data_IF_609943125449
#
_entry.id   IF_609943125449
#
_cell.length_a   1.000
_cell.length_b   1.000
_cell.length_c   1.000
_cell.angle_alpha   90.00
_cell.angle_beta   90.00
_cell.angle_gamma   90.00
#
_symmetry.space_group_name_H-M   'P 1'
#
loop_
_entity.id
_entity.type
_entity.pdbx_description
1 polymer ?
#
# COMPACT_ATOMS: atom_id res chain seq x y z
N UNK A 1 6.06 25.44 -0.79
CA UNK A 1 5.48 26.14 -1.67
C UNK A 1 5.92 25.03 -2.95
N UNK A 2 4.82 24.52 -3.54
CA UNK A 2 4.94 24.03 -5.30
C UNK A 2 5.72 24.43 -6.02
N UNK A 3 6.79 23.77 -6.84
CA UNK A 3 7.12 24.05 -7.47
C UNK A 3 6.58 24.00 -9.02
N UNK A 4 6.91 24.53 -10.05
CA UNK A 4 5.83 24.70 -11.42
C UNK A 4 6.38 23.78 -11.61
N UNK A 5 5.12 22.46 -12.23
CA UNK A 5 5.55 21.24 -12.86
C UNK A 5 6.00 22.07 -14.30
N UNK A 6 6.67 20.85 -15.01
CA UNK A 6 6.43 20.86 -16.64
C UNK A 6 5.71 20.55 -17.04
N UNK A 7 4.90 21.09 -17.97
CA UNK A 7 3.80 19.87 -19.17
C UNK A 7 4.79 19.67 -20.21
N UNK A 8 3.73 18.67 -20.93
CA UNK A 8 4.38 18.30 -22.03
C UNK A 8 2.96 18.55 -23.17
N UNK A 9 3.59 18.46 -24.07
CA UNK A 9 2.35 18.94 -25.49
C UNK A 9 1.25 19.42 -25.00
N UNK A 10 0.69 17.92 -24.45
CA UNK A 10 -0.92 18.28 -24.86
C UNK A 10 -1.59 17.96 -22.96
N UNK A 11 -0.81 18.99 -22.14
CA UNK A 11 -1.22 19.21 -20.80
C UNK A 11 -0.51 17.43 -20.05
N UNK A 12 0.12 17.48 -20.19
CA UNK A 12 0.79 16.30 -19.38
C UNK A 12 2.22 16.47 -18.54
N UNK A 13 1.66 16.29 -17.12
CA UNK A 13 2.99 16.82 -16.39
C UNK A 13 3.94 15.61 -16.78
N UNK A 14 5.07 16.38 -16.96
CA UNK A 14 6.54 16.19 -17.08
C UNK A 14 7.28 15.65 -15.72
N UNK A 15 7.43 14.55 -14.96
CA UNK A 15 8.17 14.77 -13.64
C UNK A 15 9.50 14.96 -14.08
N UNK A 16 10.61 15.92 -13.44
CA UNK A 16 11.68 16.21 -13.13
C UNK A 16 12.67 14.72 -12.55
N UNK A 17 14.00 15.08 -12.58
CA UNK A 17 14.59 13.50 -12.03
C UNK A 17 14.55 13.60 -10.78
N UNK A 18 14.41 14.85 -10.20
CA UNK A 18 13.79 14.64 -8.31
C UNK A 18 13.23 14.38 -8.01
N UNK A 19 11.82 14.76 -8.80
CA UNK A 19 10.77 14.09 -8.52
C UNK A 19 10.55 12.35 -8.82
N UNK A 20 11.27 12.04 -9.30
CA UNK A 20 11.16 10.96 -10.23
C UNK A 20 11.77 9.76 -9.12
N UNK A 21 12.54 10.73 -8.44
CA UNK A 21 13.75 9.48 -7.53
C UNK A 21 12.63 9.65 -6.20
N UNK A 22 12.08 10.74 -5.98
CA UNK A 22 11.17 10.56 -4.98
C UNK A 22 9.87 9.67 -5.10
N UNK A 23 9.59 9.72 -6.07
CA UNK A 23 8.15 8.46 -6.62
C UNK A 23 9.14 7.44 -6.60
N UNK A 24 10.16 7.05 -6.88
CA UNK A 24 10.95 5.95 -7.01
C UNK A 24 11.10 5.22 -5.74
N UNK A 25 11.62 6.10 -4.64
CA UNK A 25 11.64 5.88 -3.09
C UNK A 25 10.16 5.71 -2.42
N UNK A 26 9.47 6.40 -2.90
CA UNK A 26 7.84 5.69 -2.49
C UNK A 26 7.39 4.05 -2.96
N UNK A 27 7.49 4.08 -4.09
CA UNK A 27 7.45 2.51 -4.77
C UNK A 27 8.61 1.86 -4.28
N UNK A 28 9.65 1.77 -3.88
CA UNK A 28 10.04 0.63 -3.31
C UNK A 28 10.09 0.44 -1.92
N UNK A 29 9.66 1.73 -1.25
CA UNK A 29 9.45 1.35 0.20
C UNK A 29 7.57 0.49 0.17
N UNK A 30 7.16 0.92 -0.88
CA UNK A 30 5.77 0.38 -1.15
C UNK A 30 6.23 -1.40 -1.48
N UNK A 31 7.09 -1.64 -2.14
CA UNK A 31 7.31 -2.86 -2.50
C UNK A 31 7.98 -3.51 -1.27
N UNK A 32 8.95 -3.24 -0.44
CA UNK A 32 9.84 -3.84 0.50
C UNK A 32 8.62 -4.12 1.63
N UNK A 33 7.84 -3.15 2.05
CA UNK A 33 6.39 -3.59 2.76
C UNK A 33 5.46 -4.61 2.49
N UNK A 34 5.56 -4.37 0.84
CA UNK A 34 4.46 -5.73 0.41
C UNK A 34 4.96 -7.27 0.41
N UNK A 35 6.35 -7.32 0.30
CA UNK A 35 7.00 -8.37 0.22
C UNK A 35 7.01 -9.17 1.91
N UNK A 36 6.78 -7.62 2.89
CA UNK A 36 7.14 -8.40 3.82
C UNK A 36 6.09 -9.04 4.51
N UNK A 37 4.51 -8.02 4.41
CA UNK A 37 3.57 -8.34 4.70
C UNK A 37 2.98 -9.73 3.82
N UNK A 38 3.49 -10.20 2.61
CA UNK A 38 3.02 -11.13 1.99
C UNK A 38 3.62 -12.25 2.78
N UNK A 39 4.73 -12.61 3.35
CA UNK A 39 5.35 -13.31 4.29
C UNK A 39 4.87 -13.87 5.71
N UNK A 40 3.97 -12.73 5.84
CA UNK A 40 3.11 -12.53 7.37
C UNK A 40 1.99 -13.38 6.97
N UNK A 41 1.60 -13.79 5.83
CA UNK A 41 0.26 -13.93 5.51
C UNK A 41 0.18 -15.70 5.23
N UNK A 42 -0.14 -15.90 7.02
CA UNK A 42 0.05 -17.68 6.68
C UNK A 42 -1.43 -18.32 7.60
N UNK A 43 -1.60 -19.37 7.60
CA UNK A 43 -2.57 -19.80 7.99
C UNK A 43 -3.10 -19.61 9.50
N UNK A 44 -3.76 -19.62 9.73
CA UNK A 44 -4.28 -19.46 11.37
C UNK A 44 -3.91 -17.73 11.82
N UNK A 45 -3.29 -17.06 10.78
CA UNK A 45 -3.64 -16.20 11.17
C UNK A 45 -4.74 -14.61 11.14
N UNK A 46 -5.38 -13.91 11.06
CA UNK A 46 -6.48 -13.18 10.93
C UNK A 46 -6.01 -11.99 9.89
N UNK A 47 -7.00 -11.69 9.07
CA UNK A 47 -5.95 -10.15 8.38
C UNK A 47 -6.53 -8.80 8.67
N UNK A 48 -6.81 -9.33 9.92
CA UNK A 48 -6.58 -7.84 10.71
C UNK A 48 -5.21 -7.74 11.36
N UNK A 49 -4.75 -8.78 11.40
CA UNK A 49 -2.60 -9.49 11.92
C UNK A 49 -2.20 -8.35 11.10
N UNK A 50 -2.36 -9.50 9.96
CA UNK A 50 -1.63 -8.54 8.73
C UNK A 50 -1.97 -6.95 8.61
N UNK A 51 -2.91 -6.75 8.74
CA UNK A 51 -3.08 -5.47 7.85
C UNK A 51 -2.31 -4.35 9.53
N UNK A 52 -2.39 -5.12 10.75
CA UNK A 52 -1.74 -4.17 11.91
C UNK A 52 -0.35 -4.33 11.59
N UNK A 53 0.45 -5.86 11.30
CA UNK A 53 2.00 -5.78 10.61
C UNK A 53 1.94 -5.21 9.69
N UNK A 54 1.45 -4.56 8.51
CA UNK A 54 1.75 -3.39 7.82
C UNK A 54 1.93 -2.54 8.31
N UNK A 55 0.74 -1.75 9.19
CA UNK A 55 1.00 -0.37 9.75
C UNK A 55 2.07 -0.30 10.74
N UNK A 56 2.48 -1.23 11.38
CA UNK A 56 4.11 -1.35 11.69
C UNK A 56 5.48 -0.68 10.73
N UNK A 57 5.29 -1.44 9.81
CA UNK A 57 6.33 -1.71 8.82
C UNK A 57 6.60 -0.22 8.18
N UNK A 58 5.02 0.01 8.37
CA UNK A 58 4.97 1.67 7.57
C UNK A 58 5.40 2.71 8.74
N UNK A 59 5.48 2.63 9.89
CA UNK A 59 5.67 3.14 11.25
C UNK A 59 7.64 2.96 11.02
N UNK A 60 8.18 2.04 10.80
CA UNK A 60 9.50 1.44 10.71
C UNK A 60 9.96 2.49 9.45
N UNK A 61 9.39 2.60 8.65
CA UNK A 61 9.60 3.04 7.34
C UNK A 61 9.18 4.94 7.55
N UNK A 62 8.61 5.53 8.07
CA UNK A 62 8.80 6.78 8.30
C UNK A 62 7.82 7.27 7.21
N UNK A 63 6.72 6.38 6.78
CA UNK A 63 5.49 6.46 6.03
C UNK A 63 4.02 6.50 6.45
N UNK A 64 3.48 6.65 5.57
CA UNK A 64 1.96 6.86 5.97
C UNK A 64 0.88 5.82 5.26
N UNK A 65 0.02 5.27 5.33
CA UNK A 65 -0.55 4.60 4.53
C UNK A 65 -1.66 5.68 3.74
N UNK A 66 -1.67 5.20 2.57
CA UNK A 66 -2.67 6.23 1.62
C UNK A 66 -3.63 5.83 1.22
N UNK A 67 -4.61 4.69 1.85
CA UNK A 67 -5.72 4.63 2.56
C UNK A 67 -6.34 4.59 3.52
N UNK A 68 -5.55 4.57 4.82
CA UNK A 68 -6.47 4.71 6.25
C UNK A 68 -7.20 6.29 5.82
N UNK A 69 -8.54 6.15 6.35
CA UNK A 69 -8.72 7.34 6.16
C UNK A 69 -9.48 8.02 4.89
N UNK A 70 -9.34 7.72 3.80
CA UNK A 70 -9.69 7.92 2.48
C UNK A 70 -10.94 7.85 2.37
N UNK A 71 -11.75 8.44 2.48
CA UNK A 71 -13.28 8.14 1.87
C UNK A 71 -14.06 7.48 3.20
N UNK A 72 -13.35 7.33 4.42
CA UNK A 72 -13.14 6.70 5.40
C UNK A 72 -13.10 5.25 5.59
N UNK A 73 -12.07 4.64 4.69
CA UNK A 73 -11.96 3.35 4.47
C UNK A 73 -10.64 3.49 6.23
N UNK A 74 -11.40 2.27 6.55
CA UNK A 74 -10.80 2.41 8.07
C UNK A 74 -9.50 1.17 8.37
N UNK A 75 -9.07 0.78 7.16
CA UNK A 75 -7.64 0.27 7.23
C UNK A 75 -6.51 0.49 6.77
N UNK A 76 -5.21 -0.07 6.92
CA UNK A 76 -4.13 0.43 6.51
C UNK A 76 -3.54 0.03 5.27
N UNK A 77 -4.29 -1.54 4.77
CA UNK A 77 -4.02 -1.98 3.48
C UNK A 77 -5.28 -2.36 3.10
N UNK A 78 -5.91 -2.62 1.61
CA UNK A 78 -6.32 -3.69 1.07
C UNK A 78 -6.41 -4.89 1.27
N UNK A 79 -7.40 -6.09 1.92
CA UNK A 79 -6.87 -7.53 2.27
C UNK A 79 -7.97 -8.12 1.67
N UNK A 80 -8.06 -8.97 0.64
CA UNK A 80 -9.15 -9.52 0.20
C UNK A 80 -9.21 -11.30 -0.19
N UNK A 81 -10.07 -11.54 1.26
CA UNK A 81 -9.72 -12.96 1.12
C UNK A 81 -10.80 -13.74 -0.01
N UNK A 82 -10.25 -14.71 -0.93
CA UNK A 82 -11.31 -15.52 -1.40
C UNK A 82 -12.40 -14.22 -2.79
N UNK A 83 -13.10 -14.58 -2.20
CA UNK A 83 -14.11 -13.90 -3.65
C UNK A 83 -13.91 -12.62 -3.65
N UNK A 84 -14.01 -11.74 -2.45
CA UNK A 84 -13.27 -10.23 -2.17
C UNK A 84 -12.64 -9.72 -3.28
N UNK A 85 -12.95 -8.82 -4.08
CA UNK A 85 -11.84 -8.19 -5.08
C UNK A 85 -11.18 -7.30 -5.19
N UNK A 86 -12.30 -6.79 -4.00
CA UNK A 86 -11.31 -5.23 -3.92
C UNK A 86 -11.68 -4.59 -2.71
N UNK A 87 -11.02 -3.62 -2.17
CA UNK A 87 -11.04 -2.76 -1.05
C UNK A 87 -11.45 -3.63 0.26
N UNK A 88 -10.98 -4.97 0.21
CA UNK A 88 -11.11 -5.77 1.64
C UNK A 88 -10.85 -5.05 2.30
N UNK A 89 -11.36 -5.09 4.07
CA UNK A 89 -10.95 -4.61 5.09
C UNK A 89 -10.11 -5.31 5.75
N UNK A 90 -9.44 -5.92 6.61
CA UNK A 90 -8.86 -6.54 7.75
C UNK A 90 -9.91 -7.05 8.48
N UNK A 91 -10.20 -7.71 8.79
CA UNK A 91 -10.88 -8.31 9.97
C UNK A 91 -10.44 -9.92 10.98
N UNK A 92 -11.87 -9.94 11.73
CA UNK A 92 -11.41 -11.53 12.63
C UNK A 92 -11.16 -12.59 11.84
N UNK A 93 -11.13 -12.67 10.24
CA UNK A 93 -11.23 -13.65 8.97
C UNK A 93 -10.12 -14.49 9.44
N UNK A 94 -10.49 -15.88 10.01
CA UNK A 94 -8.84 -15.93 10.11
C UNK A 94 -8.78 -17.19 8.58
N UNK A 95 -7.26 -17.12 8.16
CA UNK A 95 -6.52 -17.36 6.72
C UNK A 95 -6.33 -19.12 7.09
N UNK A 96 -6.69 -19.50 6.22
CA UNK A 96 -6.68 -20.88 6.30
C UNK A 96 -6.06 -21.60 4.72
N UNK A 97 -5.41 -23.05 4.99
CA UNK A 97 -4.60 -23.26 4.19
C UNK A 97 -5.40 -23.45 2.70
N UNK A 98 -5.10 -23.09 1.77
CA UNK A 98 -5.64 -22.93 0.26
C UNK A 98 -6.59 -21.48 -0.21
N UNK A 99 -6.25 -20.44 1.05
CA UNK A 99 -7.36 -19.50 0.85
C UNK A 99 -6.56 -18.35 -0.47
N UNK A 100 -6.80 -17.98 -1.32
CA UNK A 100 -6.20 -17.03 -2.07
C UNK A 100 -6.56 -15.73 -1.09
N UNK A 101 -5.32 -14.98 -1.05
CA UNK A 101 -5.37 -13.29 -0.44
C UNK A 101 -5.20 -12.75 -1.50
N UNK A 102 -5.39 -11.81 -1.62
CA UNK A 102 -5.20 -10.24 -2.53
C UNK A 102 -4.83 -9.23 -1.39
N UNK A 103 -3.61 -8.69 -1.25
CA UNK A 103 -3.04 -7.70 -0.63
C UNK A 103 -2.53 -6.19 -1.87
N UNK A 104 -3.68 -5.28 -1.45
CA UNK A 104 -2.71 -3.77 -1.83
C UNK A 104 -2.22 -2.83 -0.59
N UNK A 105 -0.86 -2.63 -1.01
CA UNK A 105 -0.43 -1.70 -0.07
C UNK A 105 -0.36 -0.55 -0.80
N UNK A 106 -0.79 0.69 -0.33
CA UNK A 106 -0.17 2.45 -0.72
C UNK A 106 0.12 3.34 0.17
N UNK A 107 1.23 3.39 0.34
CA UNK A 107 1.60 4.48 1.11
C UNK A 107 1.96 5.90 0.47
N UNK A 108 2.02 6.85 1.54
CA UNK A 108 2.54 8.19 1.25
C UNK A 108 3.92 8.36 1.82
N UNK A 109 5.16 8.67 0.90
CA UNK A 109 6.38 9.06 1.89
C UNK A 109 6.61 10.79 0.70
N UNK A 110 7.18 11.49 2.04
CA UNK A 110 7.70 12.75 1.50
C UNK A 110 6.31 13.24 0.29
N UNK A 111 5.32 13.18 0.47
CA UNK A 111 4.46 13.93 -0.13
C UNK A 111 4.17 12.71 -1.45
N UNK A 112 5.02 11.62 -1.53
CA UNK A 112 4.28 11.14 -3.49
C UNK A 112 4.00 9.97 -2.85
N UNK A 113 3.02 8.87 -3.17
CA UNK A 113 2.19 7.72 -3.31
C UNK A 113 2.88 6.80 -3.97
N UNK A 114 2.97 5.38 -3.66
CA UNK A 114 3.42 3.94 -3.64
C UNK A 114 2.54 3.13 -3.95
N UNK A 115 2.18 3.01 -4.57
CA UNK A 115 1.24 1.64 -4.70
C UNK A 115 1.49 -0.07 -5.16
N UNK A 116 1.02 -1.01 -4.52
CA UNK A 116 1.56 -2.37 -5.05
C UNK A 116 0.65 -3.34 -4.53
N UNK A 117 0.60 -4.33 -5.56
CA UNK A 117 -0.53 -5.33 -4.85
C UNK A 117 0.03 -6.94 -4.92
N UNK A 118 -0.46 -7.83 -4.13
CA UNK A 118 0.02 -8.86 -5.27
C UNK A 118 -1.29 -9.96 -4.69
N UNK A 119 -0.94 -11.01 -5.08
CA UNK A 119 -2.28 -12.39 -4.59
C UNK A 119 -1.22 -13.88 -4.38
#
# INVERSE_FOLDING_TARGET
MGKRKNKGRNGIIIKTPEEISKMRLACETASEILQKVAKYIIAGRTTREVDLYAAELMKERACKSAFLGYRGFPGFTCISPNIEVVHGIGSDYVIKDGDIISVDVGITKNGWIGDNATT
#
